data_IF_091546866660
#
_entry.id   IF_091546866660
#
_cell.length_a   1.000
_cell.length_b   1.000
_cell.length_c   1.000
_cell.angle_alpha   90.00
_cell.angle_beta   90.00
_cell.angle_gamma   90.00
#
_symmetry.space_group_name_H-M   'P 1'
#
loop_
_entity.id
_entity.type
_entity.pdbx_description
1 polymer ?
#
# COMPACT_ATOMS: atom_id res chain seq x y z
N UNK A 1 -19.31 -4.28 -29.20
CA UNK A 1 -19.55 -3.40 -27.79
C UNK A 1 -18.43 -2.90 -27.42
N UNK A 2 -17.95 -1.74 -27.49
CA UNK A 2 -17.25 -0.89 -27.67
C UNK A 2 -16.47 -1.01 -26.18
N UNK A 3 -15.21 -2.11 -26.01
CA UNK A 3 -14.53 -2.20 -24.90
C UNK A 3 -13.80 -1.07 -24.26
N UNK A 4 -14.27 -0.68 -23.04
CA UNK A 4 -13.75 0.68 -22.30
C UNK A 4 -12.69 -0.10 -22.45
N UNK A 5 -11.77 1.24 -22.92
CA UNK A 5 -10.45 1.27 -22.17
C UNK A 5 -9.78 1.65 -20.70
N UNK A 6 -9.23 0.48 -20.10
CA UNK A 6 -8.85 0.83 -19.01
C UNK A 6 -7.86 1.55 -19.05
N UNK A 7 -7.49 3.15 -18.31
CA UNK A 7 -6.77 3.55 -18.54
C UNK A 7 -4.78 2.86 -17.73
N UNK A 8 -5.02 2.12 -17.77
CA UNK A 8 -3.94 1.33 -16.88
C UNK A 8 -3.58 -0.07 -17.83
N UNK A 9 -3.78 -0.22 -19.19
CA UNK A 9 -3.33 -1.01 -19.83
C UNK A 9 -2.10 -1.43 -19.60
N UNK A 10 -0.86 -0.56 -19.47
CA UNK A 10 0.25 -0.97 -19.16
C UNK A 10 0.62 -1.08 -18.02
N UNK A 11 0.37 -1.21 -16.81
CA UNK A 11 0.51 -1.75 -15.27
C UNK A 11 0.41 -3.30 -15.52
N UNK A 12 1.48 -3.50 -15.34
CA UNK A 12 2.35 -5.02 -14.82
C UNK A 12 1.45 -5.52 -13.62
N UNK A 13 1.20 -6.70 -13.81
CA UNK A 13 0.24 -7.45 -12.12
C UNK A 13 0.65 -8.94 -12.12
N UNK A 14 0.69 -9.63 -11.60
CA UNK A 14 0.96 -10.68 -11.05
C UNK A 14 -0.13 -10.94 -10.15
N UNK A 15 -0.32 -12.89 -9.78
CA UNK A 15 -1.38 -13.30 -8.93
C UNK A 15 -0.69 -14.01 -7.65
N UNK A 16 -1.16 -14.18 -6.93
CA UNK A 16 -0.42 -15.28 -5.96
C UNK A 16 -1.35 -16.35 -6.08
N UNK A 17 -1.18 -17.62 -5.96
CA UNK A 17 -1.62 -19.07 -6.17
C UNK A 17 -3.24 -18.96 -5.29
N UNK A 18 -2.58 -18.38 -3.90
CA UNK A 18 -4.40 -18.48 -3.72
C UNK A 18 -5.57 -17.38 -4.07
N UNK A 19 -5.16 -16.58 -4.51
CA UNK A 19 -6.27 -15.21 -5.09
C UNK A 19 -6.52 -15.05 -6.24
N UNK A 20 -7.91 -15.30 -6.57
CA UNK A 20 -7.65 -14.40 -8.18
C UNK A 20 -8.14 -13.03 -8.05
N UNK A 21 -7.25 -12.28 -7.95
CA UNK A 21 -7.16 -11.28 -7.50
C UNK A 21 -5.50 -10.75 -8.02
N UNK A 22 -5.60 -9.19 -8.89
CA UNK A 22 -4.91 -8.71 -9.39
C UNK A 22 -3.77 -8.38 -8.74
N UNK A 23 -2.31 -8.34 -8.31
CA UNK A 23 -1.36 -7.88 -7.84
C UNK A 23 -0.51 -6.83 -8.55
N UNK A 24 -0.75 -5.52 -8.00
CA UNK A 24 0.57 -4.27 -9.06
C UNK A 24 2.02 -5.13 -8.70
N UNK A 25 2.32 -5.51 -9.84
CA UNK A 25 4.26 -5.52 -9.69
C UNK A 25 4.79 -4.10 -9.61
N UNK A 26 5.93 -4.34 -8.48
CA UNK A 26 6.92 -2.97 -8.07
C UNK A 26 6.36 -2.34 -7.02
N UNK A 27 5.09 -2.64 -6.45
CA UNK A 27 4.89 -2.12 -5.41
C UNK A 27 5.39 -2.60 -3.73
N UNK A 28 6.20 -1.47 -2.90
CA UNK A 28 6.94 -1.93 -1.62
C UNK A 28 5.67 -2.80 -0.44
N UNK A 29 4.88 -2.76 -1.18
CA UNK A 29 3.76 -4.43 -0.54
C UNK A 29 1.99 -4.33 -0.72
N UNK A 30 1.65 -5.28 -0.49
CA UNK A 30 0.54 -5.67 -0.79
C UNK A 30 -0.18 -6.16 0.37
N UNK A 31 -1.64 -5.72 0.38
CA UNK A 31 -2.72 -6.38 1.44
C UNK A 31 -3.99 -7.08 0.31
N UNK A 32 -4.17 -8.59 0.63
CA UNK A 32 -5.48 -9.09 0.31
C UNK A 32 -6.67 -8.63 1.45
N UNK A 33 -7.53 -8.03 0.69
CA UNK A 33 -8.66 -7.88 1.88
C UNK A 33 -9.94 -8.31 1.75
N UNK A 34 -10.50 -8.56 2.44
CA UNK A 34 -12.07 -9.31 2.25
C UNK A 34 -12.86 -7.94 3.36
N UNK A 35 -13.73 -7.71 2.16
CA UNK A 35 -14.82 -6.56 2.91
C UNK A 35 -15.66 -7.43 3.69
N UNK A 36 -15.91 -6.21 4.75
CA UNK A 36 -16.63 -6.66 6.00
C UNK A 36 -18.13 -5.67 5.35
N UNK A 37 -18.99 -6.52 5.53
CA UNK A 37 -20.70 -6.07 5.10
C UNK A 37 -21.55 -5.35 5.82
N UNK A 38 -21.08 -3.91 6.27
CA UNK A 38 -21.32 -2.98 6.35
C UNK A 38 -22.37 -1.48 5.96
N UNK A 39 -23.31 -2.16 5.21
CA UNK A 39 -23.72 -1.74 4.32
C UNK A 39 -24.52 0.23 4.34
N UNK A 40 -24.62 -0.02 5.93
CA UNK A 40 -24.65 1.55 5.94
C UNK A 40 -23.63 2.33 6.28
N UNK A 41 -22.92 2.26 6.84
CA UNK A 41 -21.56 3.17 6.86
C UNK A 41 -20.84 2.85 5.47
N UNK A 42 -20.96 1.64 4.89
CA UNK A 42 -20.38 1.94 3.45
C UNK A 42 -21.20 3.38 2.34
N UNK A 43 -22.61 2.97 2.80
CA UNK A 43 -23.49 4.51 1.37
C UNK A 43 -23.53 5.68 2.79
N UNK A 44 -23.26 6.24 3.83
CA UNK A 44 -23.31 6.85 4.32
C UNK A 44 -22.12 7.92 4.39
N UNK A 45 -20.82 6.84 4.15
CA UNK A 45 -19.53 8.08 4.48
C UNK A 45 -18.48 7.01 2.95
N UNK A 46 -19.15 6.42 2.40
CA UNK A 46 -18.16 5.80 0.98
C UNK A 46 -17.09 5.04 2.51
N UNK A 47 -17.23 4.63 3.23
CA UNK A 47 -16.08 4.00 4.04
C UNK A 47 -16.29 2.16 3.98
N UNK A 48 -15.27 1.77 3.45
CA UNK A 48 -15.25 0.36 3.58
C UNK A 48 -14.27 -0.14 4.89
N UNK A 49 -14.78 -1.29 4.95
CA UNK A 49 -13.54 -1.81 6.40
C UNK A 49 -13.10 -3.37 5.39
N UNK A 50 -12.40 -3.87 5.93
CA UNK A 50 -12.10 -5.10 5.34
C UNK A 50 -10.80 -5.68 6.20
N UNK A 51 -11.20 -7.30 6.38
CA UNK A 51 -10.24 -7.84 7.11
C UNK A 51 -8.89 -8.19 6.29
N UNK A 52 -7.63 -7.93 6.54
CA UNK A 52 -6.44 -9.05 6.21
C UNK A 52 -6.53 -10.17 6.36
N UNK A 53 -6.49 -10.49 5.01
CA UNK A 53 -6.60 -12.11 4.87
C UNK A 53 -5.16 -12.84 4.36
N UNK A 54 -4.24 -11.90 3.92
CA UNK A 54 -3.15 -12.08 3.57
C UNK A 54 -2.20 -10.95 3.27
N UNK A 55 -0.69 -10.69 3.71
CA UNK A 55 0.19 -9.65 3.47
C UNK A 55 1.58 -10.14 3.05
N UNK A 56 1.99 -9.42 1.96
CA UNK A 56 3.45 -9.63 1.52
C UNK A 56 3.96 -8.24 1.65
N UNK A 57 5.54 -7.71 1.25
CA UNK A 57 5.99 -6.79 0.83
C UNK A 57 7.51 -7.21 0.10
N UNK A 58 8.09 -6.11 -0.89
CA UNK A 58 9.23 -6.38 -1.12
C UNK A 58 10.45 -6.24 0.06
N UNK A 59 11.33 -7.63 0.11
CA UNK A 59 12.20 -7.86 1.19
C UNK A 59 13.15 -7.05 0.99
N UNK A 60 13.51 -5.84 -0.02
CA UNK A 60 14.19 -5.28 -0.39
C UNK A 60 13.88 -3.73 0.81
N UNK A 61 12.82 -3.54 1.14
CA UNK A 61 12.29 -2.12 1.87
C UNK A 61 11.73 -2.98 2.83
N UNK A 62 10.94 -3.99 3.75
CA UNK A 62 10.76 -4.21 4.66
C UNK A 62 10.78 -5.91 5.18
N UNK A 63 11.71 -6.23 6.48
CA UNK A 63 12.02 -7.47 6.56
C UNK A 63 11.94 -7.35 8.03
N UNK A 64 11.61 -8.56 8.46
CA UNK A 64 11.63 -8.37 10.77
C UNK A 64 10.43 -7.91 11.16
N UNK A 65 9.35 -7.93 9.92
CA UNK A 65 8.73 -6.87 10.83
C UNK A 65 8.80 -5.25 10.35
N UNK A 66 9.81 -4.99 9.99
CA UNK A 66 9.72 -3.13 9.60
C UNK A 66 10.14 -2.67 8.76
N UNK A 67 9.96 -1.43 8.43
CA UNK A 67 10.59 -0.83 7.12
C UNK A 67 12.20 -0.49 7.30
N UNK A 68 12.91 -0.42 6.24
CA UNK A 68 13.76 0.15 6.19
C UNK A 68 14.59 1.21 5.19
N UNK A 69 13.60 1.89 4.86
CA UNK A 69 13.65 2.91 3.77
C UNK A 69 14.67 3.45 3.76
N UNK A 70 15.53 3.72 4.94
CA UNK A 70 16.70 4.50 5.07
C UNK A 70 17.86 3.43 3.92
N UNK A 71 17.60 2.12 4.31
CA UNK A 71 18.80 1.14 3.57
C UNK A 71 18.71 0.76 1.95
N UNK A 72 16.98 1.48 1.72
CA UNK A 72 16.73 0.61 0.70
C UNK A 72 16.86 1.66 -0.59
N UNK A 73 16.59 1.06 -1.70
CA UNK A 73 16.38 1.96 -3.15
C UNK A 73 15.55 2.94 -2.73
N UNK A 74 15.52 4.16 -3.47
CA UNK A 74 14.75 5.28 -3.60
C UNK A 74 13.30 5.02 -4.47
N UNK A 75 13.50 4.01 -5.48
CA UNK A 75 12.67 3.68 -5.88
C UNK A 75 11.29 3.14 -5.40
N UNK A 76 11.62 2.59 -3.95
CA UNK A 76 10.24 2.26 -2.95
C UNK A 76 9.99 2.62 -2.11
N UNK A 77 10.41 3.89 -1.79
CA UNK A 77 9.86 4.95 -1.14
C UNK A 77 8.86 5.21 -1.77
N UNK A 78 7.87 4.96 -0.26
CA UNK A 78 6.64 5.18 -0.73
C UNK A 78 5.82 6.83 -0.74
N UNK A 79 4.73 7.23 -2.24
CA UNK A 79 4.66 8.07 -2.00
C UNK A 79 3.33 8.75 -1.47
N UNK A 80 3.03 9.65 -0.74
CA UNK A 80 2.32 10.21 -0.34
C UNK A 80 1.60 11.70 -1.29
N UNK A 81 0.29 11.53 -1.14
CA UNK A 81 -0.36 12.62 -1.98
C UNK A 81 -0.26 13.63 -1.14
N UNK A 82 -0.86 15.05 -2.03
CA UNK A 82 -1.06 16.27 -1.16
C UNK A 82 -2.03 16.88 -1.93
N UNK A 83 -1.91 17.60 -3.44
CA UNK A 83 -2.89 17.82 -4.36
C UNK A 83 -1.91 18.61 -5.30
N UNK A 84 -2.85 18.47 -6.41
CA UNK A 84 -2.68 19.57 -7.21
C UNK A 84 -0.99 18.74 -8.51
N UNK A 85 -1.66 17.03 -8.42
CA UNK A 85 -0.66 16.06 -8.75
C UNK A 85 0.93 16.20 -8.09
N UNK A 86 0.92 17.14 -7.16
CA UNK A 86 1.82 16.72 -6.07
C UNK A 86 2.12 15.90 -5.24
N UNK A 87 3.18 15.19 -4.64
CA UNK A 87 3.03 14.13 -4.06
C UNK A 87 5.06 13.87 -3.31
N UNK A 88 5.03 14.07 -2.01
CA UNK A 88 6.29 13.38 -1.05
C UNK A 88 6.39 12.06 -1.10
N UNK A 89 8.01 10.96 -1.27
CA UNK A 89 8.23 10.21 -0.89
C UNK A 89 8.89 10.20 0.51
N UNK A 90 8.67 9.52 1.43
CA UNK A 90 8.38 9.16 2.32
C UNK A 90 9.98 9.43 3.00
N UNK A 91 10.52 10.38 3.97
CA UNK A 91 11.71 10.79 4.55
C UNK A 91 12.63 10.23 5.29
N UNK A 92 13.70 10.93 5.12
CA UNK A 92 14.42 10.02 5.97
C UNK A 92 13.91 9.50 7.99
N UNK A 93 13.96 8.45 8.14
CA UNK A 93 13.66 7.95 9.69
C UNK A 93 14.54 8.91 10.28
N UNK A 94 13.58 8.85 11.98
CA UNK A 94 14.12 8.91 12.81
C UNK A 94 14.07 8.36 13.90
N UNK A 95 15.28 8.19 14.63
CA UNK A 95 15.36 7.31 15.86
C UNK A 95 15.53 8.19 16.94
N UNK A 96 14.30 7.44 18.16
CA UNK A 96 14.58 7.78 19.49
C UNK A 96 15.20 7.00 20.21
N UNK A 97 16.04 7.21 21.17
CA UNK A 97 16.29 6.36 22.22
C UNK A 97 15.49 6.34 23.61
N UNK A 98 14.51 7.59 23.55
CA UNK A 98 13.34 7.18 24.47
C UNK A 98 11.85 7.59 23.72
N UNK A 99 10.90 7.03 24.71
CA UNK A 99 9.66 7.71 24.20
C UNK A 99 9.61 8.99 24.49
N UNK A 100 7.83 9.25 23.79
CA UNK A 100 7.61 10.96 23.51
C UNK A 100 7.22 11.33 25.05
N UNK A 101 7.73 12.38 25.55
CA UNK A 101 7.67 12.71 27.47
C UNK A 101 8.67 12.69 28.19
N UNK A 102 10.16 12.10 27.75
CA UNK A 102 11.09 12.06 28.89
C UNK A 102 12.28 12.54 28.05
N UNK A 103 12.40 14.04 29.01
CA UNK A 103 13.50 15.03 28.51
C UNK A 103 15.29 14.06 29.37
#
# INVERSE_FOLDING_TARGET
MPTRRIKNDTIPFFYQPEFDLPLVAGCAGWLVCKVMPYPDIQQQHNLFMGDIVAAWSDDRVFRNGHWIFDDAPDELRTVHYVAGGQFYAIGKGSKFDHGPGQD
#
